data_IF_615797945247
#
_entry.id   IF_615797945247
#
_cell.length_a   1.000
_cell.length_b   1.000
_cell.length_c   1.000
_cell.angle_alpha   90.00
_cell.angle_beta   90.00
_cell.angle_gamma   90.00
#
_symmetry.space_group_name_H-M   'P 1'
#
loop_
_entity.id
_entity.type
_entity.pdbx_description
1 polymer ?
#
# COMPACT_ATOMS: atom_id res chain seq x y z
N UNK A 1 -25.35 -13.58 -3.28
CA UNK A 1 -23.74 -13.02 -3.26
C UNK A 1 -23.45 -11.76 -3.05
N UNK A 2 -22.56 -11.86 -1.94
CA UNK A 2 -21.99 -10.24 -1.39
C UNK A 2 -21.52 -9.89 -2.79
N UNK A 3 -22.06 -8.14 -2.94
CA UNK A 3 -21.19 -7.79 -3.96
C UNK A 3 -19.66 -7.23 -3.41
N UNK A 4 -18.86 -7.50 -3.72
CA UNK A 4 -17.05 -7.14 -3.38
C UNK A 4 -17.40 -5.83 -4.35
N UNK A 5 -17.30 -5.10 -3.23
CA UNK A 5 -16.85 -3.53 -3.56
C UNK A 5 -15.41 -3.39 -4.13
N UNK A 6 -15.56 -3.25 -5.54
CA UNK A 6 -14.61 -3.42 -6.38
C UNK A 6 -13.49 -2.05 -6.41
N UNK A 7 -14.28 -0.93 -6.06
CA UNK A 7 -14.09 0.31 -5.87
C UNK A 7 -12.80 0.59 -5.17
N UNK A 8 -11.88 1.47 -5.73
CA UNK A 8 -10.65 1.63 -4.74
C UNK A 8 -11.23 2.66 -3.28
N UNK A 9 -10.70 2.43 -2.69
CA UNK A 9 -10.69 2.97 -0.93
C UNK A 9 -9.27 2.97 -0.30
N UNK A 10 -9.70 4.13 0.62
CA UNK A 10 -8.58 4.09 2.16
C UNK A 10 -8.04 2.72 2.75
N UNK A 11 -7.16 2.57 3.24
CA UNK A 11 -6.75 1.55 4.07
C UNK A 11 -5.51 1.78 4.68
N UNK A 12 -5.69 1.35 6.10
CA UNK A 12 -4.13 1.24 6.90
C UNK A 12 -3.65 0.04 6.17
N UNK A 13 -2.20 0.17 6.37
CA UNK A 13 -1.33 -1.13 5.69
C UNK A 13 0.17 -1.03 6.17
N UNK A 14 0.28 -2.14 6.64
CA UNK A 14 2.03 -2.61 6.77
C UNK A 14 2.86 -2.87 5.51
N UNK A 15 3.79 -2.52 5.91
CA UNK A 15 4.76 -2.62 4.68
C UNK A 15 5.69 -3.82 5.35
N UNK A 16 5.26 -5.03 4.54
CA UNK A 16 6.32 -6.15 5.06
C UNK A 16 7.19 -6.32 4.14
N UNK A 17 7.65 -5.98 2.79
CA UNK A 17 8.91 -6.04 2.04
C UNK A 17 8.93 -4.74 0.84
N UNK A 18 9.59 -4.42 1.15
CA UNK A 18 10.44 -3.28 -0.05
C UNK A 18 10.87 -4.02 -1.05
N UNK A 19 9.99 -3.42 -2.21
CA UNK A 19 11.03 -4.32 -3.94
C UNK A 19 11.13 -3.06 -4.66
N UNK A 20 12.32 -2.52 -4.41
CA UNK A 20 13.11 -0.98 -5.23
C UNK A 20 13.83 -0.68 -4.99
N UNK A 21 14.78 0.66 -5.71
CA UNK A 21 15.63 1.06 -5.20
C UNK A 21 14.61 2.47 -4.54
N UNK A 22 15.03 3.03 -3.22
CA UNK A 22 14.89 3.90 -2.34
C UNK A 22 15.30 5.08 -3.03
N UNK A 23 14.87 6.50 -3.48
CA UNK A 23 15.09 7.64 -4.09
C UNK A 23 16.06 8.38 -2.47
N UNK A 24 17.18 8.50 -2.69
CA UNK A 24 17.18 9.50 -1.35
C UNK A 24 16.39 10.27 -0.45
N UNK A 25 16.43 10.31 0.71
CA UNK A 25 15.55 10.71 1.48
C UNK A 25 13.65 10.29 1.73
N UNK A 26 14.14 8.81 0.72
CA UNK A 26 12.56 8.29 0.94
C UNK A 26 11.91 7.79 2.67
N UNK A 27 11.01 8.23 2.81
CA UNK A 27 10.52 7.71 4.14
C UNK A 27 10.05 6.66 4.89
N UNK A 28 9.81 5.49 3.60
CA UNK A 28 9.24 4.42 4.00
C UNK A 28 10.11 3.21 4.46
N UNK A 29 10.22 2.40 5.07
CA UNK A 29 10.93 1.40 5.98
C UNK A 29 9.84 -0.24 6.69
N UNK A 30 10.29 -1.26 5.93
CA UNK A 30 9.98 -2.29 6.61
C UNK A 30 9.15 -2.41 7.99
N UNK A 31 8.01 -2.72 8.24
CA UNK A 31 7.17 -2.82 9.46
C UNK A 31 6.68 -0.98 9.83
N UNK A 32 6.52 -0.31 8.83
CA UNK A 32 6.14 0.86 8.64
C UNK A 32 4.39 0.59 8.78
N UNK A 33 3.47 2.18 9.08
CA UNK A 33 2.19 1.55 8.47
C UNK A 33 1.92 3.17 7.84
N UNK A 34 1.42 3.33 7.33
CA UNK A 34 0.69 4.33 5.97
C UNK A 34 -0.68 4.04 6.28
N UNK A 35 -1.57 5.19 5.35
CA UNK A 35 -2.65 5.25 4.78
C UNK A 35 -2.43 4.96 3.27
N UNK A 36 -2.99 4.05 2.50
CA UNK A 36 -2.91 4.24 1.26
C UNK A 36 -4.59 3.90 0.05
N UNK A 37 -4.30 3.78 -0.97
CA UNK A 37 -5.72 3.39 -1.61
C UNK A 37 -5.09 1.91 -2.14
N UNK A 38 -6.29 1.21 -1.87
CA UNK A 38 -6.31 -0.11 -2.01
C UNK A 38 -7.06 -0.66 -3.18
N UNK A 39 -6.74 -0.69 -3.87
CA UNK A 39 -7.22 -1.07 -5.49
C UNK A 39 -7.63 -2.88 -5.33
N UNK A 40 -8.61 -3.18 -5.05
CA UNK A 40 -9.16 -4.87 -5.31
C UNK A 40 -9.08 -5.67 -6.74
N UNK A 41 -8.92 -4.97 -7.54
CA UNK A 41 -8.90 -5.68 -8.82
C UNK A 41 -7.44 -5.62 -9.08
N UNK A 42 -6.41 -4.88 -8.87
CA UNK A 42 -4.94 -5.43 -8.73
C UNK A 42 -4.57 -6.56 -7.65
N UNK A 43 -5.43 -6.47 -6.68
CA UNK A 43 -5.06 -6.32 -5.27
C UNK A 43 -3.58 -5.63 -4.91
N UNK A 44 -3.49 -4.72 -4.87
CA UNK A 44 -2.38 -3.56 -4.61
C UNK A 44 -2.85 -2.52 -3.81
N UNK A 45 -1.97 -1.72 -2.84
CA UNK A 45 -1.95 -0.41 -2.49
C UNK A 45 -1.12 0.51 -3.07
N UNK A 46 -1.63 1.26 -3.39
CA UNK A 46 -1.15 2.71 -3.88
C UNK A 46 -0.83 3.31 -2.83
N UNK A 47 0.72 4.14 -2.93
CA UNK A 47 0.63 5.14 -1.92
C UNK A 47 1.83 5.89 -2.61
N UNK A 48 2.00 7.08 -2.31
CA UNK A 48 2.70 8.32 -2.45
C UNK A 48 3.17 8.74 -1.26
N UNK A 49 4.90 8.27 -1.21
CA UNK A 49 5.48 9.14 0.06
C UNK A 49 5.96 10.56 -0.23
N UNK A 50 6.71 11.05 1.02
CA UNK A 50 7.11 12.64 1.23
C UNK A 50 7.40 13.14 0.12
N UNK A 51 8.54 12.39 -0.81
CA UNK A 51 9.10 13.10 -2.12
C UNK A 51 8.41 12.66 -3.28
N UNK A 52 7.06 12.53 -3.27
CA UNK A 52 6.14 12.17 -4.32
C UNK A 52 6.71 10.51 -4.95
N UNK A 53 7.35 10.24 -4.54
CA UNK A 53 7.64 9.06 -5.18
C UNK A 53 6.51 8.21 -5.20
N UNK A 54 5.97 7.18 -5.81
CA UNK A 54 5.15 6.17 -6.10
C UNK A 54 5.47 4.84 -5.57
N UNK A 55 4.34 3.93 -5.30
CA UNK A 55 4.65 2.61 -4.33
C UNK A 55 3.41 2.38 -4.64
N UNK A 56 3.50 0.81 -5.43
CA UNK A 56 2.48 -0.31 -5.50
C UNK A 56 2.78 -1.07 -4.28
N UNK A 57 1.80 -2.05 -3.31
CA UNK A 57 2.54 -2.47 -2.34
C UNK A 57 1.13 -3.88 -2.90
N UNK A 58 2.10 -4.79 -2.84
CA UNK A 58 0.97 -5.79 -3.14
C UNK A 58 0.81 -6.88 -2.00
N UNK A 59 -0.83 -7.15 -1.46
CA UNK A 59 -1.34 -7.41 -0.79
C UNK A 59 -0.92 -9.18 -0.48
N UNK A 60 -0.26 -9.12 0.69
CA UNK A 60 0.37 -10.72 0.94
C UNK A 60 1.75 -11.03 0.63
N UNK A 61 2.42 -9.63 0.17
CA UNK A 61 3.86 -10.01 -0.63
C UNK A 61 4.57 -9.19 -0.31
N UNK A 62 4.19 -7.71 -0.58
CA UNK A 62 5.04 -6.53 0.26
C UNK A 62 3.90 -5.39 0.96
N UNK A 63 2.59 -6.01 1.44
CA UNK A 63 2.18 -5.21 2.32
C UNK A 63 0.81 -6.26 3.15
N UNK A 64 0.88 -5.66 4.17
CA UNK A 64 -0.60 -6.18 4.60
C UNK A 64 -1.51 -5.11 5.03
N UNK A 65 -2.80 -5.44 5.07
CA UNK A 65 -4.04 -4.29 5.38
C UNK A 65 -4.73 -4.39 6.78
N UNK A 66 -4.05 -3.36 7.47
CA UNK A 66 -4.63 -3.95 8.93
C UNK A 66 -5.63 -3.22 8.91
N UNK A 67 -6.50 -2.41 8.37
CA UNK A 67 -7.96 -2.14 8.60
C UNK A 67 -8.12 -1.32 7.27
N UNK A 68 -9.95 -0.97 7.07
CA UNK A 68 -10.58 -0.21 6.15
C UNK A 68 -10.52 1.14 6.90
N UNK A 69 -10.93 1.91 5.92
CA UNK A 69 -11.22 3.43 6.96
C UNK A 69 -12.42 4.09 6.05
#
# INVERSE_FOLDING_TARGET
>A
MKKINMKPYFVIFEITKIKGTLNEGSTIEEGERFVGTYHPEKNSVFFEDENNQEWWFKVGESCDIITDC
#
